data_IF_128282347511
#
_entry.id   IF_128282347511
#
_cell.length_a   1.000
_cell.length_b   1.000
_cell.length_c   1.000
_cell.angle_alpha   90.00
_cell.angle_beta   90.00
_cell.angle_gamma   90.00
#
_symmetry.space_group_name_H-M   'P 1'
#
loop_
_entity.id
_entity.type
_entity.pdbx_description
1 polymer ?
#
# COMPACT_ATOMS: atom_id res chain seq x y z
N UNK A 1 8.83 -9.36 -15.36
CA UNK A 1 10.59 -9.63 -15.30
C UNK A 1 10.81 -8.39 -15.29
N UNK A 2 11.90 -8.06 -14.48
CA UNK A 2 12.85 -6.70 -14.32
C UNK A 2 12.94 -7.17 -12.74
N UNK A 3 13.76 -8.16 -11.74
CA UNK A 3 13.90 -7.85 -10.51
C UNK A 3 15.44 -6.99 -10.69
N UNK A 4 16.01 -5.74 -11.05
CA UNK A 4 16.96 -5.57 -11.07
C UNK A 4 16.98 -4.26 -9.55
N UNK A 5 17.35 -4.46 -8.76
CA UNK A 5 17.86 -3.49 -7.69
C UNK A 5 19.17 -2.59 -7.76
N UNK A 6 18.63 -1.36 -7.81
CA UNK A 6 19.80 -0.40 -8.16
C UNK A 6 20.66 0.46 -6.77
N UNK A 7 21.77 0.31 -6.57
CA UNK A 7 22.51 0.48 -5.10
C UNK A 7 22.57 2.32 -5.83
N UNK A 8 21.93 3.16 -5.26
CA UNK A 8 22.22 4.45 -5.03
C UNK A 8 22.72 5.13 -4.55
N UNK A 9 24.13 5.84 -4.16
CA UNK A 9 24.51 6.21 -3.49
C UNK A 9 24.57 8.26 -3.48
N UNK A 10 23.69 9.08 -2.62
CA UNK A 10 23.46 10.13 -2.45
C UNK A 10 24.34 10.97 -1.41
N UNK A 11 25.38 11.86 -2.12
CA UNK A 11 25.92 12.72 -0.99
C UNK A 11 25.17 13.80 -1.23
N UNK A 12 25.03 14.51 0.32
CA UNK A 12 24.24 15.85 0.44
C UNK A 12 25.09 16.46 1.58
N UNK A 13 26.07 17.54 1.29
CA UNK A 13 27.06 18.02 1.90
C UNK A 13 28.47 17.25 2.18
N UNK A 14 28.34 16.76 3.52
CA UNK A 14 29.56 15.62 4.02
C UNK A 14 28.79 14.67 4.31
N UNK A 15 27.37 14.36 4.08
CA UNK A 15 26.42 12.94 4.44
C UNK A 15 26.64 11.97 3.18
N UNK A 16 27.07 10.96 3.41
CA UNK A 16 26.33 10.13 1.99
C UNK A 16 25.19 8.78 2.48
N UNK A 17 24.10 9.47 1.90
CA UNK A 17 23.07 7.99 2.00
C UNK A 17 23.49 7.01 0.56
N UNK A 18 23.04 5.76 1.29
CA UNK A 18 23.11 4.35 0.78
C UNK A 18 21.07 4.33 0.37
N UNK A 19 21.06 3.84 -1.17
CA UNK A 19 19.59 3.85 -1.06
C UNK A 19 19.93 2.47 -2.17
N UNK A 20 19.16 1.45 -1.56
CA UNK A 20 18.55 0.06 -2.67
C UNK A 20 17.72 0.17 -3.47
N UNK A 21 16.90 1.01 -4.50
CA UNK A 21 15.80 1.26 -4.62
C UNK A 21 15.39 0.52 -6.52
N UNK A 22 14.40 0.68 -7.23
CA UNK A 22 13.98 0.09 -8.65
C UNK A 22 14.77 0.62 -9.60
N UNK A 23 15.26 0.48 -10.62
CA UNK A 23 15.68 0.95 -11.79
C UNK A 23 14.92 2.44 -12.26
N UNK A 24 13.46 2.42 -12.11
CA UNK A 24 12.60 3.68 -12.28
C UNK A 24 13.16 4.39 -11.24
N UNK A 25 13.25 4.19 -9.58
CA UNK A 25 13.36 5.08 -9.01
C UNK A 25 14.50 6.04 -9.10
N UNK A 26 15.67 5.13 -9.15
CA UNK A 26 17.16 5.61 -9.93
C UNK A 26 17.08 6.55 -10.76
N UNK A 27 16.06 5.92 -12.08
CA UNK A 27 16.17 6.81 -12.97
C UNK A 27 15.21 8.79 -12.98
N UNK A 28 14.41 8.56 -12.03
CA UNK A 28 13.54 9.65 -11.80
C UNK A 28 14.93 10.30 -10.67
N UNK A 29 15.68 10.20 -10.29
CA UNK A 29 16.73 10.85 -9.44
C UNK A 29 17.74 11.12 -10.35
N UNK A 30 18.04 10.48 -11.86
CA UNK A 30 19.64 10.84 -12.13
C UNK A 30 18.85 12.32 -13.12
N UNK A 31 17.30 12.13 -13.47
CA UNK A 31 16.91 13.33 -14.28
C UNK A 31 16.85 14.41 -13.54
N UNK A 32 16.46 14.24 -12.15
CA UNK A 32 16.72 15.58 -11.06
C UNK A 32 17.79 16.01 -10.99
N UNK A 33 19.10 15.02 -11.26
CA UNK A 33 20.26 15.53 -11.47
C UNK A 33 20.46 16.14 -12.25
N UNK A 34 20.00 16.34 -13.48
CA UNK A 34 19.95 16.62 -15.29
C UNK A 34 19.49 18.66 -15.27
N UNK A 35 18.44 18.49 -14.20
CA UNK A 35 17.67 19.29 -14.35
C UNK A 35 16.72 19.52 -12.95
N UNK A 36 17.49 20.94 -12.46
CA UNK A 36 16.97 21.51 -11.00
C UNK A 36 15.64 21.08 -10.36
N UNK A 37 14.76 21.11 -11.42
CA UNK A 37 12.88 20.93 -11.71
C UNK A 37 12.34 20.42 -12.69
N UNK A 38 11.41 19.40 -12.19
CA UNK A 38 10.46 18.64 -13.11
C UNK A 38 9.60 18.56 -12.41
N UNK A 39 8.51 18.49 -13.41
CA UNK A 39 7.10 18.19 -13.26
C UNK A 39 6.78 16.67 -13.55
N UNK A 40 5.52 16.19 -12.51
CA UNK A 40 5.36 14.51 -12.58
C UNK A 40 5.04 14.03 -14.28
N UNK A 41 4.37 15.24 -14.48
CA UNK A 41 3.54 15.19 -15.80
C UNK A 41 5.03 14.77 -17.09
N UNK A 42 5.68 15.86 -17.00
CA UNK A 42 7.11 15.52 -18.01
C UNK A 42 7.95 14.07 -17.32
N UNK A 43 7.80 14.15 -15.91
CA UNK A 43 8.53 12.58 -15.85
C UNK A 43 7.88 11.62 -16.34
N UNK A 44 6.44 11.43 -16.15
CA UNK A 44 5.92 10.61 -17.13
C UNK A 44 5.53 10.25 -18.39
N UNK A 45 6.16 11.81 -19.35
CA UNK A 45 6.13 11.48 -20.68
C UNK A 45 7.54 11.12 -21.14
N UNK A 46 8.91 11.53 -20.20
CA UNK A 46 9.93 11.05 -20.49
C UNK A 46 10.08 9.64 -20.35
N UNK A 47 9.72 8.96 -18.99
CA UNK A 47 10.49 7.66 -18.83
C UNK A 47 8.90 6.86 -19.74
N UNK A 48 8.18 7.55 -20.08
CA UNK A 48 7.00 6.64 -20.98
C UNK A 48 6.01 5.59 -19.49
N UNK A 49 5.86 5.61 -18.73
CA UNK A 49 5.61 5.66 -17.67
C UNK A 49 3.98 6.11 -17.21
N UNK A 50 2.49 5.96 -16.51
CA UNK A 50 1.56 6.23 -15.96
C UNK A 50 1.98 7.76 -15.04
N UNK A 51 0.94 8.37 -14.94
CA UNK A 51 1.34 9.30 -14.65
C UNK A 51 1.31 8.70 -12.81
N UNK A 52 0.02 7.95 -12.50
CA UNK A 52 0.07 7.68 -11.22
C UNK A 52 1.31 7.14 -10.72
N UNK A 53 1.89 6.07 -11.76
CA UNK A 53 2.85 5.45 -11.00
C UNK A 53 4.20 6.48 -11.18
N UNK A 54 4.39 7.48 -11.64
CA UNK A 54 5.57 8.15 -11.56
C UNK A 54 5.25 9.20 -9.52
N UNK A 55 3.99 9.77 -9.84
CA UNK A 55 3.39 10.92 -8.41
C UNK A 55 3.85 9.61 -7.51
N UNK A 56 3.41 8.46 -7.35
CA UNK A 56 3.97 7.29 -6.12
C UNK A 56 5.51 7.14 -6.11
N UNK A 57 6.26 7.11 -7.05
CA UNK A 57 7.61 7.08 -6.87
C UNK A 57 8.10 8.64 -6.40
N UNK A 58 7.85 9.46 -6.96
CA UNK A 58 8.12 10.51 -6.49
C UNK A 58 8.09 10.73 -5.28
N UNK A 59 6.59 10.38 -4.77
CA UNK A 59 6.05 10.43 -3.23
C UNK A 59 7.04 10.03 -2.31
N UNK A 60 7.72 8.42 -2.36
CA UNK A 60 8.89 7.96 -1.77
C UNK A 60 10.01 8.81 -1.84
N UNK A 61 10.34 9.75 -2.33
CA UNK A 61 11.52 10.42 -2.80
C UNK A 61 11.36 12.06 -1.77
N UNK A 62 10.58 12.29 -1.76
CA UNK A 62 9.61 13.30 -0.85
C UNK A 62 9.54 12.80 0.54
N UNK A 63 8.82 11.45 1.14
CA UNK A 63 9.14 11.17 2.32
C UNK A 63 10.17 10.86 2.65
N UNK A 64 11.04 10.69 2.29
CA UNK A 64 12.52 10.10 2.51
C UNK A 64 13.29 11.67 2.65
N UNK A 65 12.97 12.78 2.26
CA UNK A 65 13.19 14.28 2.21
C UNK A 65 14.46 14.07 1.19
N UNK A 66 14.72 13.73 -0.24
CA UNK A 66 15.00 13.91 -1.05
C UNK A 66 14.47 14.54 -2.29
N UNK A 67 13.84 14.62 -2.19
CA UNK A 67 13.25 15.69 -3.02
C UNK A 67 12.21 16.81 -2.56
N UNK A 68 11.38 17.96 -2.55
CA UNK A 68 10.69 18.50 -2.17
C UNK A 68 9.50 19.16 -3.26
N UNK A 69 8.58 19.38 -3.15
CA UNK A 69 7.70 19.96 -3.68
C UNK A 69 7.70 21.41 -3.56
N UNK A 70 7.80 22.01 -4.76
CA UNK A 70 7.86 23.52 -4.93
C UNK A 70 6.64 24.74 -5.80
N UNK A 71 5.62 23.58 -6.48
CA UNK A 71 4.69 24.15 -7.23
C UNK A 71 3.72 23.22 -7.28
N UNK A 72 2.69 23.46 -8.49
CA UNK A 72 1.33 22.65 -9.13
C UNK A 72 2.27 21.55 -9.21
N UNK A 73 2.15 20.39 -8.81
CA UNK A 73 2.94 18.96 -9.11
C UNK A 73 4.29 19.10 -9.80
N UNK A 74 5.21 20.21 -9.50
CA UNK A 74 6.86 20.53 -9.57
C UNK A 74 7.41 20.34 -8.56
N UNK A 75 9.04 19.28 -8.62
CA UNK A 75 9.56 19.07 -7.43
C UNK A 75 11.16 19.55 -8.09
N UNK A 76 11.80 19.63 -7.11
CA UNK A 76 13.36 19.70 -6.96
C UNK A 76 13.77 19.33 -5.55
N UNK A 77 15.37 18.97 -6.11
CA UNK A 77 16.03 18.22 -4.77
C UNK A 77 16.31 18.79 -3.66
N UNK A 78 15.88 18.24 -2.53
CA UNK A 78 15.66 19.15 -1.43
C UNK A 78 17.74 19.14 -1.33
N UNK A 79 18.24 20.31 -1.27
CA UNK A 79 20.22 20.74 -1.29
C UNK A 79 20.21 20.57 0.06
N UNK A 80 18.90 21.04 1.43
CA UNK A 80 19.44 20.58 2.37
C UNK A 80 19.71 19.35 3.44
N UNK A 81 19.37 18.30 2.22
CA UNK A 81 19.27 16.81 2.24
C UNK A 81 17.97 15.92 3.32
N UNK A 82 18.06 14.89 3.68
CA UNK A 82 16.74 14.45 4.18
C UNK A 82 16.63 14.19 5.57
N UNK A 83 15.11 15.06 6.36
CA UNK A 83 14.60 15.69 7.40
C UNK A 83 15.16 14.95 8.31
N UNK A 84 15.61 13.33 8.52
CA UNK A 84 15.39 12.60 9.62
C UNK A 84 16.95 12.47 9.64
N UNK A 85 17.89 11.94 10.78
CA UNK A 85 18.97 11.14 10.51
C UNK A 85 18.76 9.49 11.19
N UNK A 86 17.43 9.55 11.25
CA UNK A 86 16.45 8.50 11.92
C UNK A 86 15.88 7.74 11.01
N UNK A 87 16.80 7.02 9.58
CA UNK A 87 16.62 5.66 9.45
C UNK A 87 17.64 5.37 8.26
N UNK A 88 18.75 5.43 8.35
CA UNK A 88 19.92 4.77 7.63
C UNK A 88 19.81 2.91 8.47
N UNK A 89 18.78 2.36 8.27
CA UNK A 89 19.41 1.02 8.11
C UNK A 89 18.89 0.41 6.28
N UNK A 90 19.81 0.41 6.02
CA UNK A 90 19.90 0.19 4.32
C UNK A 90 18.55 -1.14 3.89
N UNK A 91 17.06 0.07 3.55
CA UNK A 91 16.05 -0.48 3.34
C UNK A 91 16.04 -1.06 1.75
N UNK A 92 15.96 -2.68 1.95
CA UNK A 92 16.14 -2.97 0.68
C UNK A 92 14.43 -3.08 0.22
N UNK A 93 13.82 -1.66 -0.19
CA UNK A 93 12.50 -1.88 -0.51
C UNK A 93 12.28 -2.54 -1.61
N UNK A 94 12.08 -3.84 -1.50
CA UNK A 94 11.66 -5.05 -2.23
C UNK A 94 10.29 -5.46 -1.14
N UNK A 95 9.50 -4.03 -0.78
CA UNK A 95 7.69 -4.65 -0.28
C UNK A 95 6.91 -3.65 -1.50
N UNK A 96 6.12 -4.13 -2.00
CA UNK A 96 5.01 -3.47 -1.99
C UNK A 96 4.31 -3.00 -0.84
N UNK A 97 4.11 -1.94 -0.39
CA UNK A 97 4.40 -2.01 1.52
C UNK A 97 3.78 -0.40 1.17
N UNK A 98 2.51 0.05 0.76
CA UNK A 98 1.73 0.60 1.83
C UNK A 98 2.37 1.73 2.36
N UNK A 99 2.60 2.56 2.05
CA UNK A 99 2.03 4.30 2.91
C UNK A 99 1.15 4.19 3.38
N UNK A 100 0.95 4.65 4.77
CA UNK A 100 -0.20 5.00 5.35
C UNK A 100 -1.22 6.24 4.77
N UNK A 101 -1.69 5.80 3.55
CA UNK A 101 -2.77 6.91 3.19
C UNK A 101 -3.85 6.92 3.86
N UNK A 102 -4.32 8.27 4.62
CA UNK A 102 -5.83 8.18 4.97
C UNK A 102 -6.30 7.33 3.92
N UNK A 103 -7.50 6.95 5.10
CA UNK A 103 -8.23 5.53 4.61
C UNK A 103 -8.66 5.91 3.09
N UNK A 104 -8.79 5.32 2.13
CA UNK A 104 -9.14 4.90 1.13
C UNK A 104 -10.72 4.79 1.55
N UNK A 105 -11.52 5.23 0.40
CA UNK A 105 -12.81 5.31 0.84
C UNK A 105 -13.54 3.56 0.91
N UNK A 106 -12.54 2.63 0.30
CA UNK A 106 -12.32 1.44 0.46
C UNK A 106 -12.34 0.50 1.84
N UNK A 107 -11.00 1.36 2.17
CA UNK A 107 -10.69 0.77 3.95
C UNK A 107 -11.83 0.70 4.56
N UNK A 108 -12.68 1.82 4.79
CA UNK A 108 -13.92 2.14 5.50
C UNK A 108 -15.03 1.10 5.02
N UNK A 109 -15.20 0.89 3.83
CA UNK A 109 -16.19 -0.05 3.44
C UNK A 109 -15.90 -1.97 3.50
N UNK A 110 -14.26 -1.65 3.68
CA UNK A 110 -13.93 -2.91 4.21
C UNK A 110 -14.22 -3.61 5.52
N UNK A 111 -14.12 -2.32 6.48
CA UNK A 111 -14.21 -2.58 7.84
C UNK A 111 -15.43 -2.57 8.37
N UNK A 112 -16.44 -2.26 7.85
CA UNK A 112 -18.14 -2.33 7.35
C UNK A 112 -18.49 -3.49 7.31
N UNK A 113 -18.20 -4.09 6.08
CA UNK A 113 -18.06 -5.46 5.88
C UNK A 113 -17.90 -6.21 6.80
N UNK A 114 -16.50 -6.27 7.44
CA UNK A 114 -16.00 -7.14 8.36
C UNK A 114 -16.96 -7.46 9.39
N UNK A 115 -17.73 -6.19 10.37
CA UNK A 115 -18.50 -6.27 10.96
C UNK A 115 -19.88 -6.84 10.66
N UNK A 116 -20.00 -6.70 9.27
CA UNK A 116 -21.11 -7.55 8.88
C UNK A 116 -20.57 -8.98 8.66
N UNK A 117 -19.81 -9.27 8.31
CA UNK A 117 -19.15 -10.75 7.80
C UNK A 117 -18.97 -11.47 9.65
N UNK A 118 -18.15 -10.66 10.06
CA UNK A 118 -18.44 -10.92 11.79
C UNK A 118 -20.06 -11.74 12.09
N UNK A 119 -20.76 -10.77 12.07
CA UNK A 119 -22.32 -10.70 12.65
C UNK A 119 -22.80 -12.17 11.88
N UNK A 120 -22.39 -12.33 10.48
CA UNK A 120 -23.06 -13.30 10.18
C UNK A 120 -22.39 -14.52 10.36
N UNK A 121 -21.11 -14.63 10.11
CA UNK A 121 -20.36 -15.82 10.62
C UNK A 121 -21.25 -16.09 12.43
N UNK A 122 -21.61 -15.19 13.27
CA UNK A 122 -21.79 -15.60 14.26
C UNK A 122 -23.01 -16.27 14.76
N UNK A 123 -23.85 -15.12 13.65
CA UNK A 123 -25.33 -15.67 13.63
C UNK A 123 -25.84 -17.18 13.02
N UNK A 124 -25.14 -17.48 11.88
CA UNK A 124 -25.21 -17.93 10.94
C UNK A 124 -24.70 -19.69 10.60
N UNK A 125 -23.44 -19.09 11.55
CA UNK A 125 -22.21 -20.10 11.41
C UNK A 125 -21.25 -20.13 10.38
N UNK A 126 -20.46 -21.35 9.91
CA UNK A 126 -19.52 -21.29 8.77
C UNK A 126 -19.94 -21.34 7.74
N UNK A 127 -19.68 -20.17 6.54
CA UNK A 127 -19.59 -20.55 5.11
C UNK A 127 -18.93 -20.08 4.51
N UNK A 128 -19.10 -20.38 2.87
CA UNK A 128 -18.17 -20.22 2.04
C UNK A 128 -18.40 -18.61 1.20
N UNK A 129 -16.98 -18.61 0.86
CA UNK A 129 -16.61 -17.32 -0.18
C UNK A 129 -17.84 -16.67 -1.03
N UNK A 130 -18.55 -17.59 -1.70
CA UNK A 130 -19.71 -16.86 -2.37
C UNK A 130 -21.19 -16.81 -1.63
N UNK A 131 -20.97 -17.31 -0.22
CA UNK A 131 -22.02 -16.69 0.11
C UNK A 131 -22.32 -15.83 1.06
N UNK A 132 -20.81 -15.42 1.26
CA UNK A 132 -20.06 -14.67 1.85
C UNK A 132 -20.85 -12.99 1.32
N UNK A 133 -19.78 -13.31 -0.14
CA UNK A 133 -20.11 -12.38 -1.00
C UNK A 133 -21.21 -12.14 -1.54
N UNK A 134 -22.22 -12.77 -1.36
CA UNK A 134 -24.20 -12.80 -1.83
C UNK A 134 -24.85 -12.13 -0.92
N UNK A 135 -24.44 -12.06 0.78
CA UNK A 135 -25.07 -11.96 1.99
C UNK A 135 -24.51 -9.83 1.93
N UNK A 136 -23.07 -10.17 1.39
CA UNK A 136 -22.88 -8.50 1.54
C UNK A 136 -23.41 -7.47 0.92
N UNK A 137 -23.88 -8.13 -0.76
CA UNK A 137 -23.85 -7.93 -2.13
C UNK A 137 -25.75 -7.43 -1.96
N UNK A 138 -25.78 -8.05 -0.95
CA UNK A 138 -28.02 -7.62 -0.41
C UNK A 138 -27.89 -6.79 0.74
N UNK A 139 -26.97 -6.71 1.63
CA UNK A 139 -26.90 -5.49 2.82
C UNK A 139 -26.08 -4.26 2.03
N UNK A 140 -25.23 -4.32 1.32
CA UNK A 140 -24.60 -2.99 1.14
C UNK A 140 -24.91 -3.32 -0.12
N UNK A 141 -25.16 -3.28 -1.14
CA UNK A 141 -25.93 -3.08 -2.39
C UNK A 141 -24.63 -3.05 -3.87
N UNK A 142 -24.78 -1.71 -4.30
CA UNK A 142 -24.22 -1.39 -5.29
C UNK A 142 -22.20 -1.09 -4.97
N UNK A 143 -22.11 -0.65 -3.69
CA UNK A 143 -21.05 -0.49 -3.44
C UNK A 143 -20.23 -1.55 -2.96
N UNK A 144 -20.55 -3.11 -3.15
CA UNK A 144 -19.53 -3.82 -2.58
C UNK A 144 -18.24 -3.97 -3.41
N UNK A 145 -17.08 -4.27 -2.69
CA UNK A 145 -15.82 -4.20 -3.58
C UNK A 145 -15.39 -5.74 -4.18
N UNK A 146 -15.11 -5.97 -5.16
CA UNK A 146 -15.20 -6.69 -5.99
C UNK A 146 -14.65 -7.89 -5.44
N UNK A 147 -15.15 -9.64 -6.10
CA UNK A 147 -15.23 -10.94 -4.70
C UNK A 147 -13.97 -10.97 -4.72
N UNK A 148 -12.70 -10.78 -6.01
CA UNK A 148 -11.14 -10.51 -5.10
C UNK A 148 -10.93 -10.12 -4.06
N UNK A 149 -11.18 -8.98 -4.11
CA UNK A 149 -11.13 -8.23 -2.29
C UNK A 149 -10.98 -8.71 -1.84
N UNK A 150 -12.47 -9.18 -1.48
CA UNK A 150 -13.27 -9.32 -0.57
C UNK A 150 -12.43 -10.98 0.31
N UNK A 151 -12.29 -11.88 -0.70
CA UNK A 151 -11.44 -13.03 -0.77
C UNK A 151 -10.09 -12.86 -0.42
N UNK A 152 -9.34 -11.88 -0.84
CA UNK A 152 -7.96 -11.55 -0.10
C UNK A 152 -7.86 -10.58 1.32
N UNK A 153 -8.78 -10.02 1.44
CA UNK A 153 -9.05 -8.91 2.85
C UNK A 153 -9.48 -10.38 4.02
N UNK A 154 -10.72 -11.62 3.32
CA UNK A 154 -11.16 -13.01 4.55
C UNK A 154 -9.87 -13.82 4.64
N UNK A 155 -8.89 -14.18 4.07
CA UNK A 155 -8.00 -15.00 3.74
C UNK A 155 -6.15 -14.14 4.91
N UNK A 156 -6.49 -12.50 4.57
CA UNK A 156 -5.88 -11.61 5.66
C UNK A 156 -6.31 -11.98 6.91
N UNK A 157 -7.68 -11.97 7.16
CA UNK A 157 -8.48 -12.36 8.29
C UNK A 157 -7.71 -13.68 9.35
N UNK A 158 -7.84 -14.61 8.31
CA UNK A 158 -7.62 -16.23 8.72
C UNK A 158 -5.87 -16.15 8.93
N UNK A 159 -5.28 -15.16 8.43
CA UNK A 159 -3.43 -15.16 8.99
C UNK A 159 -3.73 -14.54 10.36
N UNK A 160 -4.12 -13.55 10.23
CA UNK A 160 -4.51 -12.44 11.49
C UNK A 160 -5.30 -13.30 12.87
N UNK A 161 -5.36 -14.83 12.44
CA UNK A 161 -6.13 -15.52 13.62
C UNK A 161 -7.37 -15.08 13.79
N UNK A 162 -7.93 -14.46 13.12
CA UNK A 162 -9.86 -13.73 13.18
C UNK A 162 -10.80 -14.78 12.70
N UNK A 163 -10.18 -15.35 11.58
CA UNK A 163 -10.62 -16.59 10.74
C UNK A 163 -10.32 -17.74 10.62
N UNK A 164 -11.19 -18.86 10.42
CA UNK A 164 -10.74 -20.46 10.55
C UNK A 164 -11.01 -20.72 8.87
N UNK A 165 -10.59 -21.10 8.15
CA UNK A 165 -10.99 -21.92 6.93
C UNK A 165 -10.99 -23.31 6.59
N UNK A 166 -11.88 -23.97 7.07
CA UNK A 166 -12.10 -25.31 6.99
C UNK A 166 -13.05 -25.75 5.99
N UNK A 167 -12.66 -26.32 4.83
CA UNK A 167 -13.71 -27.67 4.09
C UNK A 167 -14.26 -26.64 2.91
N UNK A 168 -13.80 -25.56 2.63
CA UNK A 168 -14.21 -24.70 1.59
C UNK A 168 -15.35 -23.46 1.97
N UNK A 169 -14.89 -22.99 3.60
CA UNK A 169 -16.03 -22.30 4.18
C UNK A 169 -15.39 -21.84 5.03
N UNK A 170 -15.51 -20.52 5.49
CA UNK A 170 -14.85 -19.45 6.93
C UNK A 170 -15.76 -19.80 7.75
N UNK A 171 -15.34 -19.75 8.59
CA UNK A 171 -15.58 -19.69 10.19
C UNK A 171 -14.86 -18.89 11.34
N UNK A 172 -15.56 -18.11 12.21
CA UNK A 172 -14.91 -17.19 13.31
C UNK A 172 -13.99 -18.06 13.86
N UNK A 173 -12.44 -18.39 14.24
CA UNK A 173 -11.62 -18.32 15.44
C UNK A 173 -12.05 -18.89 16.44
N UNK A 174 -12.05 -19.73 17.55
CA UNK A 174 -13.21 -20.27 18.50
C UNK A 174 -12.54 -19.00 19.68
N UNK A 175 -11.60 -18.19 19.65
CA UNK A 175 -11.30 -17.05 20.68
C UNK A 175 -12.67 -16.00 20.37
N UNK A 176 -12.84 -15.71 19.79
CA UNK A 176 -14.72 -14.88 19.12
C UNK A 176 -15.75 -15.75 19.76
N UNK A 177 -15.84 -16.78 19.79
CA UNK A 177 -16.63 -17.66 20.77
C UNK A 177 -17.02 -17.40 21.62
N UNK A 178 -17.48 -16.07 22.44
CA UNK A 178 -18.04 -16.43 23.82
C UNK A 178 -18.64 -16.84 24.06
N UNK A 179 -18.55 -18.11 25.20
CA UNK A 179 -19.37 -19.15 25.24
C UNK A 179 -20.65 -18.49 25.39
N UNK A 180 -21.91 -19.51 25.11
CA UNK A 180 -23.20 -19.85 25.34
C UNK A 180 -23.04 -19.99 27.02
N UNK A 181 -23.80 -18.68 27.41
CA UNK A 181 -24.13 -19.10 29.16
C UNK A 181 -25.47 -19.69 29.37
N UNK A 182 -25.30 -20.88 29.79
CA UNK A 182 -26.46 -21.58 30.00
C UNK A 182 -28.26 -20.70 30.73
#
# INVERSE_FOLDING_TARGET
>A
MNYGTVELELVFGNKTFQYCVSPLLATIIIHFKENDKISSAELATLLAVPPHVIKRKIAFWVNEGVLIEVGDSTYEINQLGPHSPAQTSAICFERDAAIPAEPPQEAEDLELCWKFVVGMLTNIGAMSLKRIYSMLSMCVGESVPKETAIKTYLQKRVIDGHLEYLAGNYSLTTHQKIPKSN
#
